data_IF_250730855994
#
_entry.id   IF_250730855994
#
_cell.length_a   1.000
_cell.length_b   1.000
_cell.length_c   1.000
_cell.angle_alpha   90.00
_cell.angle_beta   90.00
_cell.angle_gamma   90.00
#
_symmetry.space_group_name_H-M   'P 1'
#
loop_
_entity.id
_entity.type
_entity.pdbx_description
1 polymer ?
#
# COMPACT_ATOMS: atom_id res chain seq x y z
N UNK A 1 10.38 41.55 -34.73
CA UNK A 1 10.11 40.61 -33.75
C UNK A 1 10.65 40.80 -31.95
N UNK A 2 9.37 41.37 -31.59
CA UNK A 2 9.69 41.95 -30.32
C UNK A 2 8.21 41.60 -30.00
N UNK A 3 7.73 40.38 -29.71
CA UNK A 3 6.42 40.22 -28.99
C UNK A 3 6.23 39.35 -28.09
N UNK A 4 6.87 38.48 -27.35
CA UNK A 4 7.08 37.93 -26.05
C UNK A 4 7.30 37.92 -24.61
N UNK A 5 6.54 39.26 -23.99
CA UNK A 5 6.83 39.76 -22.99
C UNK A 5 6.61 39.02 -21.90
N UNK A 6 6.88 39.39 -20.95
CA UNK A 6 6.95 38.72 -19.50
C UNK A 6 5.17 37.87 -19.50
N UNK A 7 5.14 36.68 -19.76
CA UNK A 7 4.34 36.13 -19.20
C UNK A 7 3.77 35.04 -18.27
N UNK A 8 4.90 35.05 -17.35
CA UNK A 8 4.85 34.23 -16.47
C UNK A 8 5.65 34.72 -15.21
N UNK A 9 5.54 34.97 -14.06
CA UNK A 9 6.32 35.14 -12.99
C UNK A 9 6.46 34.07 -11.65
N UNK A 10 7.46 33.73 -11.41
CA UNK A 10 7.90 32.64 -10.71
C UNK A 10 8.48 31.49 -11.11
N UNK A 11 8.63 30.36 -10.55
CA UNK A 11 9.07 29.05 -11.28
C UNK A 11 8.27 27.62 -9.92
N UNK A 12 7.38 27.39 -10.83
CA UNK A 12 6.43 25.93 -9.78
C UNK A 12 7.54 25.48 -8.77
N UNK A 13 8.84 25.00 -9.09
CA UNK A 13 9.65 23.50 -8.28
C UNK A 13 9.05 22.83 -7.79
N UNK A 14 8.27 21.91 -8.95
CA UNK A 14 7.02 21.17 -8.62
C UNK A 14 8.41 19.92 -7.88
N UNK A 15 7.90 19.39 -6.45
CA UNK A 15 8.64 18.73 -5.78
C UNK A 15 7.87 17.34 -5.14
N UNK A 16 8.25 16.39 -5.23
CA UNK A 16 7.90 15.23 -4.90
C UNK A 16 8.59 14.04 -4.89
N UNK A 17 8.94 13.96 -3.08
CA UNK A 17 9.82 12.86 -2.26
C UNK A 17 9.04 11.38 -2.10
N UNK A 18 9.39 10.49 -2.28
CA UNK A 18 8.50 9.89 -1.89
C UNK A 18 9.69 8.82 -1.15
N UNK A 19 9.43 8.46 0.90
CA UNK A 19 10.37 7.62 1.79
C UNK A 19 10.10 6.50 2.33
N UNK A 20 9.83 5.39 1.35
CA UNK A 20 9.41 4.40 2.39
C UNK A 20 10.37 3.62 3.17
N UNK A 21 9.64 3.42 4.48
CA UNK A 21 10.72 2.46 5.32
C UNK A 21 9.44 1.13 5.99
N UNK A 22 10.47 0.50 5.40
CA UNK A 22 9.81 -1.07 5.76
C UNK A 22 10.82 -1.70 7.20
N UNK A 23 10.10 -2.32 8.06
CA UNK A 23 10.54 -3.27 9.21
C UNK A 23 10.53 -4.30 8.89
N UNK A 24 10.90 -5.60 9.42
CA UNK A 24 10.60 -6.47 8.92
C UNK A 24 10.78 -7.77 10.23
N UNK A 25 10.41 -8.11 10.75
CA UNK A 25 10.29 -9.40 11.63
C UNK A 25 10.17 -10.76 11.28
N UNK A 26 10.87 -11.72 10.65
CA UNK A 26 10.95 -13.36 9.88
C UNK A 26 11.18 -14.32 10.96
N UNK A 27 10.49 -14.87 11.26
CA UNK A 27 10.80 -16.31 12.35
C UNK A 27 10.48 -17.61 11.52
N UNK A 28 11.39 -18.55 11.71
CA UNK A 28 10.98 -20.03 11.32
C UNK A 28 11.61 -20.95 12.12
N UNK A 29 10.91 -21.67 13.27
CA UNK A 29 11.10 -22.88 13.61
C UNK A 29 10.93 -23.96 12.81
N UNK A 30 12.04 -24.97 13.01
CA UNK A 30 11.62 -26.35 12.39
C UNK A 30 11.82 -27.16 13.62
N UNK A 31 10.99 -27.73 14.00
CA UNK A 31 10.89 -29.27 15.06
C UNK A 31 10.79 -30.57 14.28
N UNK A 32 11.84 -31.56 14.27
CA UNK A 32 11.73 -32.21 14.02
C UNK A 32 11.42 -33.47 15.17
N UNK A 33 10.25 -34.21 15.21
CA UNK A 33 10.05 -35.58 16.12
C UNK A 33 9.54 -36.66 15.95
N UNK A 34 10.10 -37.81 15.42
CA UNK A 34 9.95 -39.16 15.25
C UNK A 34 9.64 -38.70 13.66
N UNK A 35 7.81 -39.63 13.35
CA UNK A 35 7.39 -39.00 12.22
C UNK A 35 6.90 -37.97 11.65
N UNK A 36 6.96 -36.74 12.58
CA UNK A 36 6.62 -35.56 12.14
C UNK A 36 7.12 -34.41 12.05
N UNK A 37 7.87 -33.62 10.51
CA UNK A 37 8.65 -32.36 11.02
C UNK A 37 7.18 -31.30 10.74
N UNK A 38 7.65 -30.81 11.39
CA UNK A 38 7.10 -29.19 12.10
C UNK A 38 7.59 -28.46 11.73
N UNK A 39 7.06 -26.93 10.48
CA UNK A 39 7.50 -26.15 10.43
C UNK A 39 6.54 -25.13 10.75
N UNK A 40 7.08 -24.16 11.89
CA UNK A 40 6.09 -23.07 12.35
C UNK A 40 7.31 -21.70 11.99
N UNK A 41 6.32 -20.87 11.62
CA UNK A 41 7.16 -19.18 11.27
C UNK A 41 5.95 -18.04 11.45
N UNK A 42 6.57 -17.09 11.55
CA UNK A 42 5.49 -15.82 11.92
C UNK A 42 6.60 -14.45 10.96
N UNK A 43 5.66 -13.74 10.70
CA UNK A 43 6.52 -12.70 9.80
C UNK A 43 5.13 -11.15 10.18
N UNK A 44 6.19 -10.24 10.55
CA UNK A 44 5.40 -9.66 10.74
C UNK A 44 5.95 -8.05 10.06
N UNK A 45 5.49 -7.53 9.37
CA UNK A 45 6.00 -6.32 8.64
C UNK A 45 5.11 -4.74 8.96
N UNK A 46 5.93 -4.10 9.36
CA UNK A 46 5.50 -2.51 9.80
C UNK A 46 6.03 -1.76 8.29
N UNK A 47 4.75 -1.07 7.82
CA UNK A 47 5.76 -0.10 6.49
C UNK A 47 5.09 0.92 7.20
N UNK A 48 5.72 1.99 6.47
CA UNK A 48 5.97 3.63 6.76
C UNK A 48 6.36 4.12 5.68
N UNK A 49 5.54 4.81 4.58
CA UNK A 49 5.46 5.49 3.50
C UNK A 49 5.58 6.79 3.51
N UNK A 50 6.41 7.68 3.82
CA UNK A 50 6.26 9.16 3.42
C UNK A 50 6.33 9.46 2.22
N UNK A 51 5.15 10.51 2.04
CA UNK A 51 4.77 10.88 0.22
C UNK A 51 4.40 12.26 0.70
N UNK A 52 5.73 13.14 0.20
CA UNK A 52 6.00 15.05 -0.09
C UNK A 52 5.23 14.67 -1.23
N UNK A 53 4.18 15.45 -1.68
CA UNK A 53 3.62 16.13 -2.82
C UNK A 53 3.67 17.55 -2.40
N UNK A 54 4.38 18.71 -3.71
CA UNK A 54 4.21 20.16 -3.61
C UNK A 54 2.75 20.48 -4.24
N UNK A 55 2.10 19.87 -4.80
CA UNK A 55 1.20 19.88 -5.09
C UNK A 55 0.82 20.53 -7.28
N UNK A 56 0.36 20.43 -7.62
CA UNK A 56 0.67 20.98 -9.71
C UNK A 56 0.86 22.45 -9.45
N UNK A 57 0.91 22.98 -8.52
CA UNK A 57 1.05 24.75 -8.65
C UNK A 57 2.41 24.55 -8.24
N UNK A 58 3.37 23.26 -7.43
CA UNK A 58 4.37 23.55 -6.96
C UNK A 58 4.76 24.30 -5.97
N UNK A 59 5.88 24.15 -5.27
CA UNK A 59 6.34 24.63 -4.11
C UNK A 59 6.19 25.93 -3.78
N UNK A 60 6.96 27.23 -4.90
CA UNK A 60 7.37 28.01 -4.86
C UNK A 60 6.31 28.97 -5.38
N UNK A 61 5.27 28.67 -5.80
CA UNK A 61 4.06 29.08 -6.79
C UNK A 61 4.36 29.70 -7.87
N UNK A 62 3.69 30.08 -8.52
CA UNK A 62 3.42 31.03 -10.10
C UNK A 62 2.53 31.88 -10.41
N UNK A 63 2.49 32.96 -11.30
CA UNK A 63 1.54 34.08 -11.09
C UNK A 63 2.11 33.92 -13.06
N UNK A 64 0.91 33.77 -13.55
CA UNK A 64 0.63 33.62 -15.03
C UNK A 64 -0.19 35.09 -15.87
N UNK A 65 0.54 35.82 -16.87
CA UNK A 65 -0.25 37.18 -17.30
C UNK A 65 -0.46 36.62 -18.74
N UNK A 66 -1.79 35.80 -19.09
CA UNK A 66 -1.73 35.31 -20.51
C UNK A 66 -2.36 36.27 -21.34
N UNK A 67 -2.44 37.96 -20.90
CA UNK A 67 -3.24 38.53 -21.76
C UNK A 67 -5.07 38.04 -22.04
N UNK A 68 -5.45 37.97 -21.01
CA UNK A 68 -6.90 37.38 -20.96
C UNK A 68 -7.66 39.03 -20.17
N UNK A 69 -7.06 39.67 -20.20
CA UNK A 69 -7.62 41.34 -19.69
C UNK A 69 -7.26 42.17 -20.90
N UNK A 70 -6.53 42.17 -21.19
CA UNK A 70 -5.98 43.17 -22.12
C UNK A 70 -5.70 42.67 -23.74
N UNK A 71 -5.42 41.95 -24.02
CA UNK A 71 -4.71 41.01 -24.99
C UNK A 71 -3.51 40.74 -25.05
N UNK A 72 -2.32 41.09 -24.61
CA UNK A 72 -0.86 41.39 -24.48
C UNK A 72 -0.23 40.71 -22.78
N UNK A 73 0.41 39.79 -22.46
CA UNK A 73 0.58 39.23 -21.12
C UNK A 73 1.30 40.13 -20.65
N UNK A 74 2.29 41.07 -21.04
CA UNK A 74 2.91 42.28 -20.66
C UNK A 74 2.19 43.46 -20.14
N UNK A 75 0.90 43.21 -20.76
CA UNK A 75 -0.02 44.71 -20.30
C UNK A 75 -0.76 44.36 -19.23
N UNK A 76 -1.61 42.85 -18.97
CA UNK A 76 -1.59 42.77 -18.02
C UNK A 76 -0.74 42.34 -16.70
N UNK A 77 0.29 42.26 -16.73
CA UNK A 77 1.62 42.40 -15.85
C UNK A 77 1.46 43.97 -15.31
N UNK A 78 1.55 44.79 -16.40
CA UNK A 78 1.60 46.32 -15.97
C UNK A 78 0.42 46.37 -15.19
N UNK A 79 -0.55 45.85 -15.54
CA UNK A 79 -2.22 46.30 -14.67
C UNK A 79 -2.38 45.61 -13.65
N UNK A 80 -1.33 44.28 -13.30
CA UNK A 80 -1.59 43.30 -11.82
C UNK A 80 -2.87 42.68 -12.13
N UNK A 81 -3.32 42.56 -13.47
CA UNK A 81 -4.58 41.66 -14.08
C UNK A 81 -3.60 39.95 -14.51
N UNK A 82 -3.71 39.47 -13.71
CA UNK A 82 -3.53 38.08 -12.81
C UNK A 82 -4.56 36.97 -13.63
N UNK A 83 -4.26 36.23 -14.55
CA UNK A 83 -5.04 34.99 -15.47
C UNK A 83 -5.11 34.39 -14.39
N UNK A 84 -3.85 33.89 -14.13
CA UNK A 84 -3.90 32.55 -13.25
C UNK A 84 -2.70 32.61 -11.92
N UNK A 85 -2.92 32.58 -10.91
CA UNK A 85 -2.41 32.19 -9.47
C UNK A 85 -2.60 30.54 -8.73
N UNK A 86 -1.44 30.32 -8.78
CA UNK A 86 -1.29 28.91 -8.01
C UNK A 86 -0.15 29.01 -7.24
N UNK A 87 -0.38 28.11 -5.91
CA UNK A 87 0.75 27.61 -5.00
C UNK A 87 0.06 26.70 -4.75
N UNK A 88 1.48 25.48 -4.61
CA UNK A 88 1.04 24.30 -3.73
C UNK A 88 1.09 23.98 -2.38
N UNK A 89 0.73 22.99 -2.01
CA UNK A 89 0.61 23.01 -0.88
C UNK A 89 2.02 22.69 0.16
N UNK A 90 2.45 23.77 1.16
CA UNK A 90 3.74 23.20 1.39
C UNK A 90 3.87 22.57 3.36
N UNK A 91 2.51 21.61 2.75
CA UNK A 91 2.21 20.73 4.00
C UNK A 91 3.12 19.57 4.20
N UNK A 92 3.30 19.42 5.41
CA UNK A 92 3.81 17.51 5.56
C UNK A 92 3.56 17.15 5.19
N UNK A 93 4.65 15.86 4.32
CA UNK A 93 4.75 14.76 3.96
C UNK A 93 3.71 14.23 4.43
N UNK A 94 2.77 13.12 3.66
CA UNK A 94 1.58 12.26 4.16
C UNK A 94 2.44 11.16 4.84
N UNK A 95 1.81 10.67 5.93
CA UNK A 95 2.64 9.52 6.53
C UNK A 95 1.87 8.20 6.70
N UNK A 96 1.50 7.18 5.55
CA UNK A 96 0.63 5.96 5.33
C UNK A 96 1.33 5.03 6.11
N UNK A 97 1.00 4.96 7.26
CA UNK A 97 0.84 3.43 7.87
C UNK A 97 0.40 2.18 7.91
N UNK A 98 0.67 0.98 7.54
CA UNK A 98 0.17 -0.21 7.78
C UNK A 98 1.40 -1.65 8.31
N UNK A 99 0.54 -2.53 9.08
CA UNK A 99 0.84 -4.09 9.40
C UNK A 99 0.61 -5.07 8.28
N UNK A 100 1.23 -5.62 8.18
CA UNK A 100 1.09 -6.96 7.61
C UNK A 100 2.02 -8.47 8.67
N UNK A 101 0.81 -8.89 9.37
CA UNK A 101 1.04 -10.26 9.64
C UNK A 101 0.41 -11.79 9.27
N UNK A 102 1.39 -12.19 9.23
CA UNK A 102 1.22 -13.79 8.78
C UNK A 102 1.89 -15.00 9.65
N UNK A 103 1.16 -15.79 10.38
CA UNK A 103 0.92 -17.17 11.04
C UNK A 103 1.63 -18.28 9.67
N UNK A 104 2.23 -19.30 9.72
CA UNK A 104 2.17 -20.53 9.47
C UNK A 104 2.32 -21.94 10.46
N UNK A 105 1.96 -23.22 9.52
CA UNK A 105 2.01 -24.08 10.19
C UNK A 105 2.06 -25.09 9.13
N UNK A 106 3.07 -25.74 9.06
CA UNK A 106 2.87 -27.14 8.14
C UNK A 106 3.67 -28.45 9.05
N UNK A 107 3.23 -29.15 8.76
CA UNK A 107 3.11 -30.96 8.88
C UNK A 107 3.66 -31.87 8.11
N UNK A 108 4.79 -32.53 7.40
CA UNK A 108 5.75 -33.52 7.06
C UNK A 108 5.28 -34.30 7.49
N UNK A 109 4.19 -35.20 7.24
CA UNK A 109 3.64 -36.19 8.56
C UNK A 109 3.82 -37.79 7.85
N UNK A 110 5.09 -38.12 8.19
CA UNK A 110 5.18 -39.91 7.50
C UNK A 110 4.67 -41.18 8.19
N UNK A 111 3.34 -41.05 7.36
CA UNK A 111 2.26 -42.16 7.80
C UNK A 111 3.28 -43.51 7.96
N UNK A 112 3.16 -43.75 6.98
CA UNK A 112 4.75 -45.10 6.39
C UNK A 112 6.04 -44.80 6.09
N UNK A 113 6.36 -45.76 5.52
CA UNK A 113 7.62 -45.39 5.01
C UNK A 113 7.20 -45.52 3.47
N UNK A 114 6.37 -45.63 3.22
CA UNK A 114 5.45 -44.85 1.47
C UNK A 114 4.93 -44.14 1.52
N UNK A 115 4.42 -43.70 2.47
CA UNK A 115 3.16 -42.35 2.85
C UNK A 115 3.78 -41.63 3.70
N UNK A 116 3.73 -40.45 2.50
CA UNK A 116 3.98 -39.11 3.46
C UNK A 116 2.61 -37.92 3.14
N UNK A 117 1.97 -37.48 4.06
CA UNK A 117 1.31 -36.47 4.38
C UNK A 117 1.90 -34.93 4.68
N UNK A 118 1.72 -33.85 3.59
CA UNK A 118 1.70 -32.55 3.93
C UNK A 118 0.81 -32.05 3.94
N UNK A 119 0.58 -31.41 5.68
CA UNK A 119 -0.32 -30.72 6.27
C UNK A 119 0.12 -29.28 6.35
N UNK A 120 -0.92 -28.25 5.71
CA UNK A 120 -0.08 -26.67 5.76
C UNK A 120 -1.45 -26.02 6.49
N UNK A 121 -0.98 -25.24 6.60
CA UNK A 121 -1.93 -23.45 7.14
C UNK A 121 -1.33 -22.41 7.65
N UNK A 122 -1.61 -21.23 6.55
CA UNK A 122 -1.32 -19.84 6.59
C UNK A 122 -2.29 -19.44 7.15
N UNK A 123 -2.55 -18.26 7.92
CA UNK A 123 -2.71 -17.55 8.32
C UNK A 123 -2.08 -15.88 7.53
N UNK A 124 -2.82 -15.09 6.92
CA UNK A 124 -2.45 -13.38 6.66
C UNK A 124 -3.36 -12.81 6.94
N UNK A 125 -2.43 -11.66 7.41
CA UNK A 125 -4.19 -10.23 7.85
C UNK A 125 -2.81 -9.11 7.20
N UNK A 126 -3.93 -7.98 6.71
CA UNK A 126 -2.84 -7.08 6.22
C UNK A 126 -3.84 -5.98 6.51
N UNK A 127 -3.35 -5.15 7.60
CA UNK A 127 -3.76 -4.03 7.80
C UNK A 127 -4.59 -3.12 6.84
N UNK A 128 -5.59 -2.16 7.04
CA UNK A 128 -5.73 -1.07 6.21
C UNK A 128 -4.69 -0.35 6.05
N UNK A 129 -4.49 0.63 5.10
CA UNK A 129 -3.61 2.01 5.46
C UNK A 129 -4.12 3.06 6.45
N UNK A 130 -3.44 3.46 7.13
CA UNK A 130 -3.70 4.78 8.46
C UNK A 130 -2.95 5.81 7.29
N UNK A 131 -3.52 6.77 7.87
CA UNK A 131 -2.34 8.08 7.54
C UNK A 131 -2.25 9.01 8.92
N UNK A 132 -0.50 8.48 9.54
CA UNK A 132 -0.81 9.15 11.02
C UNK A 132 -1.34 10.07 11.61
N UNK A 133 -2.01 11.16 10.36
CA UNK A 133 -2.29 12.42 11.02
C UNK A 133 -3.48 12.34 11.27
N UNK A 134 -4.26 11.04 10.50
CA UNK A 134 -5.52 11.02 10.13
C UNK A 134 -6.26 11.96 8.81
N UNK A 135 -5.56 12.25 7.83
CA UNK A 135 -5.71 13.35 6.79
C UNK A 135 -6.41 12.58 5.71
N UNK A 136 -6.95 11.07 5.96
CA UNK A 136 -7.67 10.76 4.84
C UNK A 136 -9.31 10.87 5.08
N UNK A 137 -9.53 10.53 3.51
CA UNK A 137 -10.74 10.92 3.17
C UNK A 137 -11.33 10.03 2.10
N UNK A 138 -12.59 9.93 2.19
CA UNK A 138 -13.18 8.73 1.68
C UNK A 138 -14.72 9.06 0.87
N UNK A 139 -15.66 8.76 0.02
CA UNK A 139 -16.70 8.66 -0.16
C UNK A 139 -17.44 7.81 -0.66
N UNK A 140 -18.66 7.61 0.23
CA UNK A 140 -19.49 6.42 -0.14
C UNK A 140 -20.27 6.83 -1.32
N UNK A 141 -20.20 5.61 -1.82
CA UNK A 141 -20.91 5.21 -3.43
C UNK A 141 -22.25 5.33 -2.98
N UNK A 142 -22.86 5.11 -2.30
CA UNK A 142 -24.64 4.84 -2.04
C UNK A 142 -25.00 5.96 -1.22
N UNK A 143 -24.36 6.77 -1.09
CA UNK A 143 -25.03 7.97 -0.46
C UNK A 143 -24.75 9.30 -0.89
N UNK A 144 -23.14 9.01 -1.23
CA UNK A 144 -22.46 10.23 -1.52
C UNK A 144 -21.92 10.74 -0.55
N UNK A 145 -22.13 10.86 0.50
CA UNK A 145 -21.23 11.43 1.43
C UNK A 145 -20.14 11.04 2.10
N UNK A 146 -19.08 12.02 1.79
CA UNK A 146 -17.71 12.33 2.02
C UNK A 146 -17.05 12.03 3.84
N UNK A 147 -16.71 11.17 4.12
CA UNK A 147 -16.28 10.79 5.64
C UNK A 147 -15.05 11.12 5.65
N UNK A 148 -14.07 11.50 6.28
CA UNK A 148 -13.19 12.27 6.77
C UNK A 148 -12.53 10.56 7.69
N UNK A 149 -11.09 10.96 8.28
CA UNK A 149 -10.64 9.86 9.09
C UNK A 149 -10.73 10.65 10.41
N UNK A 150 -10.95 9.90 11.14
CA UNK A 150 -11.05 10.58 12.70
C UNK A 150 -10.36 9.05 13.90
N UNK A 151 -10.08 9.57 14.98
CA UNK A 151 -9.67 8.89 15.69
C UNK A 151 -10.33 8.39 16.53
N UNK A 152 -10.21 6.72 16.66
CA UNK A 152 -10.69 6.17 16.99
C UNK A 152 -10.17 4.52 16.40
N UNK A 153 -11.59 3.54 16.01
CA UNK A 153 -10.98 2.23 15.36
C UNK A 153 -10.05 2.55 14.41
N UNK A 154 -9.08 1.14 13.95
CA UNK A 154 -8.39 1.33 12.49
C UNK A 154 -9.59 1.69 11.22
N UNK A 155 -11.02 0.75 11.73
CA UNK A 155 -11.46 1.55 10.10
C UNK A 155 -12.56 3.10 10.54
N UNK A 156 -12.06 3.60 11.25
CA UNK A 156 -12.44 5.04 11.57
C UNK A 156 -11.54 5.72 10.83
N UNK A 157 -10.04 4.95 11.19
CA UNK A 157 -8.32 6.01 10.45
C UNK A 157 -8.58 5.67 8.82
N UNK A 158 -9.51 4.31 8.93
CA UNK A 158 -8.62 3.97 7.36
C UNK A 158 -9.99 4.08 6.51
N UNK A 159 -11.49 4.40 6.92
CA UNK A 159 -12.25 4.44 6.66
C UNK A 159 -12.68 3.43 5.47
N UNK A 160 -12.35 2.32 5.97
CA UNK A 160 -12.75 0.90 5.49
C UNK A 160 -12.38 -0.45 6.56
N UNK A 161 -13.36 -1.29 6.31
CA UNK A 161 -13.54 -2.44 7.47
C UNK A 161 -11.86 -3.61 7.36
N UNK A 162 -11.37 -3.60 7.93
CA UNK A 162 -9.90 -4.76 7.92
C UNK A 162 -10.27 -5.84 7.62
N UNK A 163 -9.80 -7.01 7.45
CA UNK A 163 -10.18 -8.29 7.17
C UNK A 163 -9.33 -9.32 7.39
N UNK A 164 -9.98 -9.96 8.06
CA UNK A 164 -9.28 -11.10 9.01
C UNK A 164 -9.12 -12.84 8.49
N UNK A 165 -9.88 -12.69 7.35
CA UNK A 165 -10.06 -13.96 7.29
C UNK A 165 -9.45 -14.82 6.01
N UNK A 166 -8.14 -14.12 5.93
CA UNK A 166 -7.27 -15.01 5.09
C UNK A 166 -6.27 -16.13 5.46
N UNK A 167 -6.97 -16.64 5.59
CA UNK A 167 -7.27 -18.46 5.79
C UNK A 167 -6.39 -19.05 4.51
N UNK A 168 -5.45 -19.97 4.58
CA UNK A 168 -5.20 -20.03 3.70
C UNK A 168 -4.68 -21.84 3.82
N UNK A 169 -5.56 -22.55 4.27
CA UNK A 169 -5.48 -24.11 4.10
C UNK A 169 -4.29 -24.90 2.50
N UNK A 170 -3.46 -25.87 3.37
CA UNK A 170 -2.79 -26.54 1.91
C UNK A 170 -2.74 -28.21 2.42
N UNK A 171 -2.95 -28.92 1.68
CA UNK A 171 -3.36 -30.42 1.93
C UNK A 171 -2.91 -31.27 0.53
N UNK A 172 -1.01 -31.70 0.76
CA UNK A 172 -1.02 -32.93 -0.28
C UNK A 172 -0.61 -34.02 0.79
N UNK A 173 -0.46 -34.94 -0.44
CA UNK A 173 -0.28 -36.24 -0.06
C UNK A 173 1.28 -37.06 -0.60
N UNK A 174 2.22 -37.66 -0.38
CA UNK A 174 3.09 -38.28 -1.69
C UNK A 174 2.92 -39.79 -1.03
N UNK A 175 2.62 -40.83 -2.22
CA UNK A 175 2.56 -41.87 -2.14
C UNK A 175 3.61 -42.86 -2.88
N UNK A 176 4.39 -43.89 -2.28
CA UNK A 176 4.88 -44.42 -3.45
C UNK A 176 4.41 -46.18 -3.19
N UNK A 177 4.20 -46.53 -4.51
CA UNK A 177 2.88 -47.54 -4.63
C UNK A 177 4.21 -48.76 -4.86
N UNK A 178 5.39 -48.36 -5.38
CA UNK A 178 6.34 -49.22 -6.24
C UNK A 178 7.91 -48.44 -5.69
N UNK A 179 9.01 -49.42 -5.97
CA UNK A 179 10.34 -49.15 -6.40
C UNK A 179 10.57 -47.82 -7.37
N UNK A 180 10.06 -48.35 -7.90
CA UNK A 180 9.40 -47.38 -9.19
C UNK A 180 8.77 -46.59 -9.74
N UNK A 181 7.65 -46.67 -8.64
CA UNK A 181 6.27 -45.36 -9.08
C UNK A 181 6.08 -44.71 -7.83
N UNK A 182 5.99 -43.50 -7.70
CA UNK A 182 5.17 -42.55 -6.59
C UNK A 182 4.06 -41.05 -7.14
N UNK A 183 3.49 -41.75 -6.62
CA UNK A 183 2.39 -40.95 -6.83
C UNK A 183 2.17 -39.25 -6.10
N UNK A 184 1.60 -38.22 -6.84
CA UNK A 184 1.72 -37.01 -5.77
C UNK A 184 0.34 -36.28 -5.96
N UNK A 185 -0.31 -35.58 -4.33
CA UNK A 185 -1.31 -34.99 -5.19
C UNK A 185 -1.10 -34.01 -4.13
N UNK A 186 -1.84 -32.57 -4.58
CA UNK A 186 -2.52 -31.28 -4.07
C UNK A 186 -3.27 -30.78 -4.37
N UNK A 187 -4.52 -31.25 -3.67
CA UNK A 187 -5.87 -30.36 -3.94
C UNK A 187 -5.95 -29.09 -4.27
N UNK A 188 -6.26 -28.05 -4.83
CA UNK A 188 -6.03 -26.96 -4.51
C UNK A 188 -7.63 -26.26 -4.26
N UNK A 189 -7.56 -26.55 -2.94
CA UNK A 189 -8.82 -25.37 -2.21
C UNK A 189 -8.30 -24.05 -3.07
N UNK A 190 -8.90 -24.04 -4.38
CA UNK A 190 -9.62 -22.13 -4.61
C UNK A 190 -10.53 -22.02 -4.14
N UNK A 191 -10.26 -20.59 -2.56
CA UNK A 191 -10.84 -19.88 -2.37
C UNK A 191 -11.61 -19.10 -3.25
N UNK A 192 -12.84 -19.10 -3.72
CA UNK A 192 -13.32 -17.74 -4.54
C UNK A 192 -13.95 -16.76 -3.84
#
# INVERSE_FOLDING_TARGET
MLNSGLTSLGASATDSNTLDKTYQVNEKLTWLKGRHSLKFGGQLLHYVQQRFYAGNNGLLGNFNYGGAFTGFGFSDFLLDQVSSKGRGSASAPWTHLHNRMALFVQDDFKVKSDLTLNLGMRWAYTQPVVEKDNRESNFSLIDGHQTLAKDGSIEDRALYKPYYKGFEPRLGFAWRTSDRWVLRGEPTCGCR
#
